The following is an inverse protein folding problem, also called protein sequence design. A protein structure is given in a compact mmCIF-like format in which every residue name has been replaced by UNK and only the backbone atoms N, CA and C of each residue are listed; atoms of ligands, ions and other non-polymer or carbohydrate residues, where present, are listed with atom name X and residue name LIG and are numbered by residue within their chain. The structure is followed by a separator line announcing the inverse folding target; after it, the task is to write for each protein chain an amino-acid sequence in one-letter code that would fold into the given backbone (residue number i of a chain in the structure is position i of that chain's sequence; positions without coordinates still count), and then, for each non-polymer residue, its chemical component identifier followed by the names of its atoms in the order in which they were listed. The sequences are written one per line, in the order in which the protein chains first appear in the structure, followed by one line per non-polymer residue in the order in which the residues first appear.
data_IF_343196350652
#
_entry.id   IF_343196350652
#
_cell.length_a   1.000
_cell.length_b   1.000
_cell.length_c   1.000
_cell.angle_alpha   90.00
_cell.angle_beta   90.00
_cell.angle_gamma   90.00
#
_symmetry.space_group_name_H-M   'P 1'
#
loop_
_entity.id
_entity.type
_entity.pdbx_description
1 polymer ?
#
# COMPACT_ATOMS: atom_id res chain seq x y z
N UNK A 1 -12.24 -19.90 40.22
CA UNK A 1 -12.06 -18.20 40.97
C UNK A 1 -12.16 -17.57 39.36
N UNK A 2 -13.54 -16.40 39.57
CA UNK A 2 -13.96 -15.54 39.07
C UNK A 2 -13.67 -13.81 38.94
N UNK A 3 -12.97 -13.74 37.91
CA UNK A 3 -12.45 -12.33 37.71
C UNK A 3 -14.10 -11.02 37.08
N UNK A 4 -13.94 -9.88 37.62
CA UNK A 4 -15.08 -9.26 37.24
C UNK A 4 -14.12 -8.07 36.83
N UNK A 5 -14.52 -7.54 35.78
CA UNK A 5 -13.73 -6.03 35.38
C UNK A 5 -15.13 -5.04 34.75
N UNK A 6 -14.86 -3.90 35.20
CA UNK A 6 -16.17 -2.84 34.79
C UNK A 6 -15.01 -1.94 33.68
N UNK A 7 -15.22 -1.49 32.58
CA UNK A 7 -14.68 -1.02 31.61
C UNK A 7 -14.89 0.63 31.84
N UNK A 8 -14.14 1.36 31.91
CA UNK A 8 -14.33 3.05 31.48
C UNK A 8 -15.98 3.30 31.40
N UNK A 9 -16.20 2.59 30.19
CA UNK A 9 -17.57 2.96 29.40
C UNK A 9 -18.92 2.28 30.64
N UNK A 10 -18.67 1.85 31.61
CA UNK A 10 -19.94 1.22 32.07
C UNK A 10 -20.00 -0.37 31.85
N UNK A 11 -19.39 -0.75 30.97
CA UNK A 11 -19.37 -2.41 30.29
C UNK A 11 -19.03 -3.36 31.36
N UNK A 12 -19.74 -4.07 31.69
CA UNK A 12 -19.12 -5.13 32.83
C UNK A 12 -19.02 -6.55 32.21
N UNK A 13 -17.70 -6.88 32.47
CA UNK A 13 -17.04 -8.55 31.90
C UNK A 13 -17.48 -9.34 33.06
N UNK A 14 -17.49 -10.39 33.41
CA UNK A 14 -17.16 -11.80 33.96
C UNK A 14 -16.83 -12.94 33.68
N UNK A 15 -15.92 -13.15 33.86
CA UNK A 15 -15.25 -14.45 33.52
C UNK A 15 -14.91 -15.41 34.28
N UNK A 16 -14.99 -16.75 34.34
CA UNK A 16 -14.62 -17.39 35.27
C UNK A 16 -13.51 -18.33 34.95
N UNK A 17 -12.06 -18.49 35.96
CA UNK A 17 -11.29 -19.12 35.57
C UNK A 17 -10.86 -20.41 36.22
N UNK A 18 -10.05 -21.54 35.90
CA UNK A 18 -9.34 -23.10 36.90
C UNK A 18 -8.36 -22.02 38.03
N UNK A 19 -7.72 -21.06 37.62
CA UNK A 19 -6.40 -20.79 38.13
C UNK A 19 -6.51 -19.64 38.50
N UNK A 20 -5.85 -19.04 40.35
CA UNK A 20 -6.02 -17.27 40.57
C UNK A 20 -4.87 -16.99 39.62
N UNK A 21 -3.75 -16.89 38.69
CA UNK A 21 -2.99 -16.48 38.32
C UNK A 21 -3.52 -16.35 36.61
N UNK A 22 -4.62 -17.28 36.61
CA UNK A 22 -4.88 -17.02 34.74
C UNK A 22 -5.93 -15.82 35.49
N UNK A 23 -6.64 -16.14 36.43
CA UNK A 23 -7.63 -14.69 36.92
C UNK A 23 -7.10 -13.26 36.84
N UNK A 24 -6.05 -13.47 37.72
CA UNK A 24 -5.43 -12.24 37.42
C UNK A 24 -4.65 -11.34 36.19
N UNK A 25 -3.65 -12.72 35.57
CA UNK A 25 -3.69 -12.20 34.33
C UNK A 25 -4.53 -11.70 33.06
N UNK A 26 -5.80 -11.96 33.22
CA UNK A 26 -7.01 -11.70 32.57
C UNK A 26 -7.33 -10.29 33.17
N UNK A 27 -7.25 -10.11 34.60
CA UNK A 27 -8.33 -8.84 34.77
C UNK A 27 -6.74 -7.43 34.51
N UNK A 28 -5.08 -7.81 34.64
CA UNK A 28 -4.36 -6.99 34.22
C UNK A 28 -4.82 -6.61 32.68
N UNK A 29 -5.13 -7.76 31.98
CA UNK A 29 -5.19 -7.54 30.14
C UNK A 29 -5.98 -6.41 29.86
N UNK A 30 -7.17 -6.64 30.55
CA UNK A 30 -8.64 -6.35 30.36
C UNK A 30 -8.29 -4.65 31.07
N UNK A 31 -7.58 -4.39 32.02
CA UNK A 31 -7.40 -3.23 32.72
C UNK A 31 -6.32 -2.24 31.45
N UNK A 32 -5.03 -2.83 31.05
CA UNK A 32 -4.19 -2.75 29.87
C UNK A 32 -5.29 -2.49 28.92
N UNK A 33 -5.90 -2.87 28.35
CA UNK A 33 -6.49 -2.55 26.91
C UNK A 33 -7.98 -1.70 27.42
N UNK A 34 -8.42 -1.22 28.28
CA UNK A 34 -9.66 -0.47 28.56
C UNK A 34 -8.35 0.56 28.60
N UNK A 35 -7.32 0.83 29.73
CA UNK A 35 -6.53 2.24 29.69
C UNK A 35 -5.89 2.87 28.04
N UNK A 36 -5.78 1.76 27.24
CA UNK A 36 -5.31 2.18 26.09
C UNK A 36 -6.66 1.98 24.55
N UNK A 37 -7.99 1.48 25.19
CA UNK A 37 -8.44 1.89 24.63
C UNK A 37 -9.50 2.95 24.79
N UNK A 38 -9.32 3.78 25.50
CA UNK A 38 -9.71 4.93 25.96
C UNK A 38 -9.22 6.48 24.61
N UNK A 39 -8.06 6.13 24.50
CA UNK A 39 -7.35 7.18 23.81
C UNK A 39 -7.52 7.56 22.16
N UNK A 40 -8.02 6.42 21.32
CA UNK A 40 -8.53 6.22 20.43
C UNK A 40 -9.16 5.04 19.64
N UNK A 41 -10.09 5.04 20.14
CA UNK A 41 -11.34 3.65 18.78
C UNK A 41 -10.81 4.49 17.27
N UNK A 42 -10.34 3.62 16.96
CA UNK A 42 -10.07 3.80 15.30
C UNK A 42 -11.43 4.48 15.13
N UNK A 43 -11.47 5.18 13.72
CA UNK A 43 -12.81 5.66 13.42
C UNK A 43 -13.17 3.66 12.64
N UNK A 44 -14.58 3.84 12.92
CA UNK A 44 -15.26 2.55 11.89
C UNK A 44 -15.02 2.88 10.52
N UNK A 45 -13.42 2.63 9.72
CA UNK A 45 -13.25 3.30 8.33
C UNK A 45 -12.71 2.27 7.93
N UNK A 46 -13.17 2.37 6.80
CA UNK A 46 -12.93 1.19 5.36
C UNK A 46 -11.39 1.61 4.89
N UNK A 47 -11.18 0.45 4.19
CA UNK A 47 -9.50 0.96 3.43
C UNK A 47 -9.64 2.15 2.38
N UNK A 48 -11.07 2.07 1.59
CA UNK A 48 -11.21 3.01 0.79
C UNK A 48 -11.39 4.44 1.29
N UNK A 49 -12.02 4.43 2.49
CA UNK A 49 -11.87 6.07 3.41
C UNK A 49 -10.61 6.37 4.11
N UNK A 50 -9.93 5.27 4.32
CA UNK A 50 -8.74 5.37 4.72
C UNK A 50 -7.59 5.90 3.53
N UNK A 51 -7.48 5.34 2.68
CA UNK A 51 -6.80 5.52 1.46
C UNK A 51 -6.98 6.79 0.91
N UNK A 52 -8.18 7.40 0.30
CA UNK A 52 -9.00 8.69 -0.06
C UNK A 52 -8.02 10.13 1.41
N UNK A 53 -8.23 9.54 2.62
CA UNK A 53 -7.52 10.32 3.09
C UNK A 53 -6.49 10.98 3.51
N UNK A 54 -5.61 9.24 3.61
CA UNK A 54 -4.52 9.04 3.39
C UNK A 54 -3.80 10.18 1.61
N UNK A 55 -4.58 10.15 0.73
CA UNK A 55 -3.84 10.53 -0.15
C UNK A 55 -4.30 11.96 -0.34
N UNK A 56 -5.28 12.62 0.20
CA UNK A 56 -5.04 13.71 0.25
C UNK A 56 -5.17 14.63 1.34
N UNK A 57 -4.18 14.53 2.46
CA UNK A 57 -3.88 14.91 3.28
C UNK A 57 -3.06 14.30 3.92
N UNK A 58 -2.18 12.83 3.89
CA UNK A 58 -1.24 12.94 4.77
C UNK A 58 0.11 13.15 3.95
N UNK A 59 -0.21 12.14 2.16
CA UNK A 59 0.91 12.69 0.92
C UNK A 59 0.62 13.94 0.39
N UNK A 60 0.22 15.12 0.70
CA UNK A 60 0.23 16.03 0.35
C UNK A 60 1.75 16.51 -0.93
N UNK A 61 3.18 16.76 -0.05
CA UNK A 61 3.95 16.94 -0.67
C UNK A 61 4.47 15.91 -1.46
N UNK A 62 3.39 14.61 -2.11
CA UNK A 62 4.47 13.73 -3.29
C UNK A 62 4.01 14.22 -4.35
N UNK A 63 5.13 14.20 -5.53
CA UNK A 63 4.71 14.67 -6.82
C UNK A 63 3.55 14.22 -7.71
N UNK A 64 3.12 14.85 -8.41
CA UNK A 64 1.12 14.74 -8.48
C UNK A 64 1.11 13.31 -9.71
N UNK A 65 2.51 13.05 -10.34
CA UNK A 65 3.00 11.60 -11.10
C UNK A 65 2.74 10.32 -9.97
N UNK A 66 3.54 10.53 -8.77
CA UNK A 66 3.44 9.54 -7.61
C UNK A 66 2.16 8.97 -7.03
N UNK A 67 1.29 10.34 -6.93
CA UNK A 67 -0.27 10.12 -6.42
C UNK A 67 -0.83 9.72 -7.25
N UNK A 68 -0.78 9.64 -8.58
CA UNK A 68 -1.52 9.59 -9.65
C UNK A 68 -1.90 7.95 -9.83
N UNK A 69 0.01 7.44 -9.78
CA UNK A 69 0.61 6.41 -9.83
C UNK A 69 -0.45 5.47 -8.41
N UNK A 70 -0.11 5.88 -7.37
CA UNK A 70 -0.77 5.19 -6.36
C UNK A 70 -2.51 5.38 -6.33
N UNK A 71 -3.06 5.91 -6.66
CA UNK A 71 -4.46 6.13 -7.16
C UNK A 71 -4.74 5.10 -8.27
N UNK A 72 -3.98 4.74 -8.57
CA UNK A 72 -4.00 3.91 -10.00
C UNK A 72 -3.77 2.55 -9.64
N UNK A 73 -2.81 2.51 -8.86
CA UNK A 73 -2.62 1.00 -8.31
C UNK A 73 -3.54 0.51 -7.29
N UNK A 74 -3.83 1.62 -6.46
CA UNK A 74 -5.20 1.08 -5.18
C UNK A 74 -6.53 0.65 -5.97
N UNK A 75 -7.17 1.36 -6.88
CA UNK A 75 -8.30 1.31 -7.78
C UNK A 75 -8.34 0.42 -8.46
N UNK A 76 -7.42 -0.17 -8.89
CA UNK A 76 -7.46 -1.11 -9.80
C UNK A 76 -7.13 -2.39 -9.42
N UNK A 77 -6.07 -2.35 -8.50
CA UNK A 77 -5.44 -3.70 -7.66
C UNK A 77 -6.11 -4.32 -6.54
N UNK A 78 -6.38 -2.98 -5.57
CA UNK A 78 -6.93 -2.95 -4.14
C UNK A 78 -7.92 -3.06 -3.50
N UNK A 79 -8.69 -1.50 -4.11
CA UNK A 79 -9.97 -1.60 -3.67
C UNK A 79 -11.36 -2.96 -4.05
N UNK A 80 -10.98 -3.39 -5.58
CA UNK A 80 -12.11 -5.03 -5.56
C UNK A 80 -11.81 -5.90 -4.76
N UNK A 81 -10.85 -5.77 -3.99
CA UNK A 81 -10.38 -7.41 -3.28
C UNK A 81 -10.48 -6.69 -1.40
N UNK A 82 -9.80 -5.61 -1.11
CA UNK A 82 -10.08 -5.19 0.45
C UNK A 82 -10.45 -3.74 0.58
N UNK A 83 -11.04 -3.05 -0.50
CA UNK A 83 -11.26 -1.72 -0.23
C UNK A 83 -12.81 -1.43 0.77
N UNK A 84 -13.56 -1.91 0.68
CA UNK A 84 -14.62 -2.23 1.43
C UNK A 84 -14.46 -2.98 2.88
N UNK A 85 -13.56 -3.68 3.19
CA UNK A 85 -13.46 -3.91 4.46
C UNK A 85 -13.07 -2.82 5.72
N UNK A 86 -13.42 -3.07 6.80
CA UNK A 86 -12.67 -2.56 7.86
C UNK A 86 -11.46 -2.19 7.72
N UNK A 87 -10.42 -1.22 8.11
CA UNK A 87 -9.14 -1.03 7.93
C UNK A 87 -8.86 -1.67 9.43
N UNK A 88 -9.02 -1.92 10.32
CA UNK A 88 -8.80 -2.75 11.38
C UNK A 88 -9.09 -4.14 11.23
N UNK A 89 -9.84 -5.01 10.12
CA UNK A 89 -10.07 -6.13 9.97
C UNK A 89 -8.80 -6.57 8.86
N UNK A 90 -7.96 -6.12 8.28
CA UNK A 90 -7.72 -6.21 7.45
C UNK A 90 -6.18 -7.46 7.89
N UNK A 91 -5.92 -8.47 7.54
CA UNK A 91 -4.96 -9.22 7.92
C UNK A 91 -3.78 -9.44 6.99
N UNK A 92 -2.58 -9.63 7.08
CA UNK A 92 -1.86 -10.21 6.21
C UNK A 92 -2.23 -10.84 4.83
N UNK A 93 -2.55 -11.93 5.11
CA UNK A 93 -3.72 -12.81 4.25
C UNK A 93 -4.53 -12.30 3.53
N UNK A 94 -4.94 -11.22 3.50
CA UNK A 94 -5.97 -10.19 2.86
C UNK A 94 -4.92 -9.48 1.54
N UNK A 95 -3.94 -8.81 2.05
CA UNK A 95 -2.74 -8.72 1.47
C UNK A 95 -1.90 -9.54 0.44
N UNK A 96 -1.94 -10.55 1.26
CA UNK A 96 -1.47 -11.84 0.18
C UNK A 96 -2.64 -12.26 -0.90
N UNK A 97 -3.64 -12.07 -0.41
CA UNK A 97 -4.32 -12.59 -1.49
C UNK A 97 -4.63 -11.48 -2.82
N UNK A 98 -4.29 -10.29 -2.46
CA UNK A 98 -4.18 -9.01 -3.80
C UNK A 98 -3.03 -9.42 -4.65
N UNK A 99 -2.03 -9.95 -3.85
CA UNK A 99 -0.57 -9.89 -5.00
C UNK A 99 -0.97 -11.39 -5.70
N UNK A 100 -1.29 -12.38 -5.17
CA UNK A 100 -1.92 -13.85 -5.54
C UNK A 100 -2.70 -13.55 -6.98
N UNK A 101 -3.43 -13.06 -7.04
CA UNK A 101 -4.30 -12.01 -7.66
C UNK A 101 -3.92 -11.37 -8.99
N UNK A 102 -2.54 -11.01 -8.33
CA UNK A 102 -1.72 -9.74 -9.65
C UNK A 102 -0.91 -10.65 -10.05
N UNK A 103 -0.31 -11.87 -9.64
CA UNK A 103 0.58 -12.91 -10.00
C UNK A 103 0.39 -13.17 -11.08
N UNK A 104 -1.18 -13.63 -11.61
CA UNK A 104 -1.65 -14.47 -13.01
C UNK A 104 -1.76 -13.08 -14.59
N UNK A 105 -1.87 -12.00 -13.39
CA UNK A 105 -2.17 -11.11 -14.40
C UNK A 105 -1.19 -9.65 -14.78
N UNK A 106 -0.48 -9.66 -14.17
CA UNK A 106 0.31 -8.27 -13.98
C UNK A 106 1.83 -8.46 -14.47
N UNK A 107 2.33 -7.33 -14.61
CA UNK A 107 4.13 -8.13 -15.01
C UNK A 107 4.55 -7.02 -12.91
N UNK A 108 5.78 -7.98 -12.70
CA UNK A 108 6.74 -7.79 -11.76
C UNK A 108 6.57 -6.16 -11.31
N UNK A 109 7.13 -5.16 -12.29
CA UNK A 109 7.15 -4.29 -11.94
C UNK A 109 5.71 -3.29 -11.36
N UNK A 110 4.51 -3.61 -12.05
CA UNK A 110 3.21 -3.46 -11.09
C UNK A 110 2.78 -3.80 -9.98
N UNK A 111 3.44 -5.17 -10.05
CA UNK A 111 3.17 -5.68 -8.89
C UNK A 111 4.20 -4.91 -7.86
N UNK A 112 5.20 -4.57 -7.42
CA UNK A 112 6.25 -3.73 -6.65
C UNK A 112 5.75 -2.52 -6.99
N UNK A 113 4.90 -1.76 -8.05
CA UNK A 113 4.54 -0.48 -7.51
C UNK A 113 3.45 -0.48 -6.20
N UNK A 114 2.62 -1.57 -6.78
CA UNK A 114 1.49 -1.88 -5.93
C UNK A 114 1.54 -2.35 -4.52
N UNK A 115 2.61 -3.19 -4.32
CA UNK A 115 3.01 -3.18 -3.01
C UNK A 115 4.03 -2.17 -2.42
N UNK A 116 4.57 -1.25 -2.97
CA UNK A 116 5.04 0.17 -2.33
C UNK A 116 3.87 0.86 -1.70
N UNK A 117 2.67 0.93 -2.78
CA UNK A 117 1.90 1.82 -2.59
C UNK A 117 1.09 1.55 -1.48
N UNK A 118 0.40 0.25 -1.24
CA UNK A 118 -0.62 -0.62 -0.22
C UNK A 118 0.53 -0.50 0.96
N UNK A 119 2.16 -0.97 1.03
CA UNK A 119 2.91 -0.62 2.23
C UNK A 119 3.06 0.59 2.65
N UNK A 120 3.14 1.63 1.89
CA UNK A 120 3.12 3.11 2.22
C UNK A 120 1.86 3.71 2.91
N UNK A 121 0.45 3.54 2.75
CA UNK A 121 -0.66 3.22 3.12
C UNK A 121 -0.98 2.87 4.20
N UNK A 122 -0.79 1.75 4.61
CA UNK A 122 -0.62 0.93 6.09
C UNK A 122 0.23 1.74 6.91
N UNK A 123 1.34 1.64 6.41
CA UNK A 123 2.62 2.15 7.30
C UNK A 123 1.64 3.42 7.98
N UNK A 124 1.50 4.39 7.24
CA UNK A 124 0.78 5.48 7.42
C UNK A 124 -0.40 5.24 8.66
N UNK A 125 -0.91 3.79 8.63
CA UNK A 125 -2.41 4.00 9.29
C UNK A 125 -1.65 3.16 10.15
N UNK A 126 -0.82 2.72 10.43
CA UNK A 126 -0.43 2.42 12.02
C UNK A 126 0.46 3.69 12.80
N UNK A 127 1.27 4.37 11.80
CA UNK A 127 1.92 5.88 12.09
C UNK A 127 1.30 6.89 12.99
N UNK A 128 -0.13 6.49 12.42
CA UNK A 128 -1.22 7.20 12.86
C UNK A 128 -2.53 6.88 13.78
N UNK A 129 -1.74 5.77 14.86
CA UNK A 129 -2.34 4.97 15.71
C UNK A 129 -4.19 4.65 15.01
N UNK A 130 -4.53 4.53 13.83
CA UNK A 130 -5.50 3.73 12.80
C UNK A 130 -5.85 2.12 13.00
N UNK A 131 -4.16 2.05 13.07
CA UNK A 131 -4.06 0.51 13.37
C UNK A 131 -3.32 -0.18 14.04
N UNK A 132 -3.09 -0.95 14.92
CA UNK A 132 -1.97 -1.57 16.20
C UNK A 132 -1.26 -2.36 15.12
N UNK A 133 -1.40 -3.14 14.25
CA UNK A 133 -0.71 -4.29 13.54
C UNK A 133 -0.48 -3.76 11.72
N UNK A 134 0.91 -3.66 11.15
CA UNK A 134 1.26 -3.56 9.92
C UNK A 134 0.28 -5.03 9.41
N UNK A 135 -0.62 -4.85 8.40
CA UNK A 135 -1.28 -5.76 7.68
C UNK A 135 -0.62 -6.33 6.60
N UNK A 136 0.84 -5.79 6.22
CA UNK A 136 1.99 -6.29 5.14
C UNK A 136 2.87 -6.94 5.56
N UNK A 137 2.85 -6.76 7.30
CA UNK A 137 4.01 -8.26 7.74
C UNK A 137 4.12 -9.53 7.38
N UNK A 138 5.36 -9.66 6.62
CA UNK A 138 5.60 -11.40 6.33
C UNK A 138 5.10 -11.22 4.69
N UNK A 139 4.40 -10.23 4.31
CA UNK A 139 4.05 -10.63 3.06
C UNK A 139 4.95 -10.12 1.72
N UNK A 140 5.41 -11.29 1.30
CA UNK A 140 6.29 -11.34 0.03
C UNK A 140 5.96 -11.59 -0.99
N UNK A 141 6.14 -10.94 -2.44
CA UNK A 141 6.51 -11.77 -3.55
C UNK A 141 7.32 -11.78 -4.61
N UNK A 142 7.46 -12.42 -5.21
CA UNK A 142 7.89 -12.77 -5.77
C UNK A 142 8.91 -11.93 -7.16
N UNK A 143 9.92 -11.19 -6.54
CA UNK A 143 10.34 -10.15 -7.87
C UNK A 143 10.62 -11.43 -9.23
N UNK A 144 9.56 -10.97 -9.82
CA UNK A 144 10.90 -11.51 -11.35
C UNK A 144 11.79 -10.85 -12.00
N UNK A 145 13.31 -11.85 -12.35
CA UNK A 145 14.26 -11.53 -12.29
C UNK A 145 14.13 -10.97 -14.70
N UNK A 146 14.16 -9.67 -14.00
CA UNK A 146 14.38 -9.07 -15.83
C UNK A 146 15.44 -9.95 -16.09
N UNK A 147 15.47 -10.86 -17.71
CA UNK A 147 16.77 -11.07 -17.98
C UNK A 147 17.23 -9.40 -18.80
N UNK A 148 18.46 -9.70 -19.16
CA UNK A 148 19.57 -8.29 -19.46
C UNK A 148 19.08 -8.35 -21.25
N UNK A 149 18.62 -9.15 -21.50
CA UNK A 149 18.21 -9.49 -23.10
C UNK A 149 16.86 -8.65 -23.27
N UNK A 150 16.39 -8.51 -22.43
CA UNK A 150 14.77 -7.12 -22.29
C UNK A 150 14.62 -5.96 -22.53
N UNK A 151 16.49 -5.40 -22.17
CA UNK A 151 16.57 -4.47 -22.51
C UNK A 151 16.58 -3.85 -24.06
N UNK A 152 15.79 -3.10 -25.00
CA UNK A 152 15.58 -3.14 -26.20
C UNK A 152 16.40 -1.12 -26.28
N UNK A 153 17.51 -1.50 -27.11
CA UNK A 153 18.54 -0.44 -27.34
C UNK A 153 18.19 -0.44 -28.86
N UNK A 154 17.86 0.51 -29.34
CA UNK A 154 18.16 0.99 -31.13
C UNK A 154 19.94 0.48 -31.56
N UNK A 155 19.52 0.27 -32.56
CA UNK A 155 20.78 -0.08 -33.00
C UNK A 155 21.04 1.34 -33.79
N UNK A 156 22.45 1.58 -34.52
CA UNK A 156 22.54 2.69 -35.45
C UNK A 156 21.58 2.83 -36.46
N UNK A 157 21.40 1.37 -37.02
CA UNK A 157 20.97 1.42 -38.69
C UNK A 157 19.21 1.56 -37.97
N UNK A 158 18.71 1.24 -37.27
CA UNK A 158 17.24 1.69 -36.56
C UNK A 158 16.96 3.05 -35.91
N UNK A 159 17.81 3.31 -35.69
CA UNK A 159 17.89 5.65 -35.14
C UNK A 159 18.33 5.82 -36.45
N UNK A 160 19.10 5.86 -37.51
CA UNK A 160 18.71 6.26 -38.59
C UNK A 160 17.39 6.51 -39.21
N UNK A 161 17.06 5.41 -38.96
CA UNK A 161 15.87 5.21 -40.13
C UNK A 161 14.49 5.54 -39.29
N UNK A 162 14.44 5.97 -38.15
CA UNK A 162 14.04 6.33 -36.97
C UNK A 162 13.95 8.08 -36.95
N UNK A 163 15.28 8.43 -37.40
CA UNK A 163 15.44 10.01 -37.49
C UNK A 163 14.66 10.40 -39.11
N UNK A 164 14.82 9.67 -39.87
CA UNK A 164 14.73 9.86 -41.39
C UNK A 164 12.81 9.78 -41.24
N UNK A 165 12.60 9.09 -40.76
CA UNK A 165 10.59 8.97 -40.60
C UNK A 165 10.48 10.05 -39.96
N UNK A 166 11.18 10.47 -38.75
CA UNK A 166 10.88 11.44 -38.17
C UNK A 166 11.32 13.13 -38.22
N UNK A 167 11.37 13.61 -39.89
CA UNK A 167 11.67 14.76 -40.43
C UNK A 167 10.30 15.37 -40.89
N UNK A 168 9.60 14.00 -40.52
CA UNK A 168 8.40 14.43 -41.17
C UNK A 168 7.33 14.74 -39.93
N UNK A 169 7.81 14.63 -38.99
CA UNK A 169 7.16 14.51 -37.32
C UNK A 169 6.77 16.51 -37.08
N UNK A 170 6.01 16.67 -36.34
CA UNK A 170 6.09 17.95 -35.73
C UNK A 170 6.92 18.11 -34.73
N UNK A 171 7.31 16.46 -33.89
CA UNK A 171 8.16 16.40 -32.56
C UNK A 171 9.66 16.29 -32.95
N UNK A 172 10.05 16.63 -34.11
CA UNK A 172 11.11 15.84 -34.74
C UNK A 172 12.33 16.86 -33.82
N UNK A 173 12.49 17.98 -33.79
CA UNK A 173 13.44 18.96 -32.92
C UNK A 173 13.69 18.10 -31.49
N UNK A 174 12.47 17.32 -30.61
CA UNK A 174 12.31 16.77 -29.69
C UNK A 174 12.75 15.54 -29.54
N UNK A 175 12.83 14.42 -30.58
CA UNK A 175 12.99 13.38 -31.15
C UNK A 175 15.27 13.68 -31.53
N UNK A 176 15.61 14.30 -31.83
CA UNK A 176 16.86 14.88 -32.43
C UNK A 176 17.80 15.10 -30.95
N UNK A 177 17.09 15.90 -30.23
CA UNK A 177 17.50 16.06 -28.96
C UNK A 177 17.55 15.15 -27.92
N UNK A 178 16.91 14.15 -27.94
CA UNK A 178 16.94 12.81 -26.58
C UNK A 178 17.69 11.87 -27.00
N UNK A 179 17.87 12.06 -28.42
CA UNK A 179 18.53 10.94 -29.27
C UNK A 179 20.35 11.72 -29.00
N UNK A 180 20.43 12.81 -29.32
CA UNK A 180 21.81 13.73 -28.86
C UNK A 180 22.27 13.27 -27.10
N UNK A 181 21.44 14.07 -26.61
CA UNK A 181 21.43 14.00 -25.25
C UNK A 181 21.41 13.25 -24.29
N UNK A 182 20.86 12.39 -24.85
CA UNK A 182 19.68 10.96 -23.36
C UNK A 182 18.66 11.64 -22.67
N UNK A 183 18.03 12.64 -22.93
CA UNK A 183 17.69 13.17 -22.01
C UNK A 183 16.20 12.98 -21.52
N UNK A 184 15.60 12.33 -20.69
CA UNK A 184 13.75 11.88 -20.44
C UNK A 184 12.79 12.69 -21.12
N UNK A 185 12.03 12.16 -21.69
CA UNK A 185 10.91 12.86 -22.19
C UNK A 185 10.51 14.19 -21.54
N UNK A 186 10.24 14.03 -20.25
CA UNK A 186 9.78 14.73 -19.08
C UNK A 186 10.72 16.33 -18.91
N UNK A 187 12.27 15.55 -19.38
CA UNK A 187 13.39 16.98 -18.86
C UNK A 187 13.04 17.82 -20.04
N UNK A 188 12.74 17.23 -21.54
CA UNK A 188 12.41 18.40 -22.97
C UNK A 188 11.33 19.10 -23.01
N UNK A 189 10.15 18.50 -22.43
CA UNK A 189 8.77 19.37 -22.37
C UNK A 189 8.91 21.03 -21.28
#
# INVERSE_FOLDING_TARGET
YSARFVSSEGKRQVKCFSSLPEARNWLEDAKYADRHEDVFAPPDMTVTEWFEFWISHIVGDLAPNTKRNYRERYEYNVKPMIGKMRLTDVKPMHCKMVFNRMEASYAGSTIRQTYIAMGTMFRAAVMNDMIQKYPMDGVRFTKPVRAVDDIKCLTTDEQQKFMEAAKRSHNYAQYALILETGLRTGEVI
#
